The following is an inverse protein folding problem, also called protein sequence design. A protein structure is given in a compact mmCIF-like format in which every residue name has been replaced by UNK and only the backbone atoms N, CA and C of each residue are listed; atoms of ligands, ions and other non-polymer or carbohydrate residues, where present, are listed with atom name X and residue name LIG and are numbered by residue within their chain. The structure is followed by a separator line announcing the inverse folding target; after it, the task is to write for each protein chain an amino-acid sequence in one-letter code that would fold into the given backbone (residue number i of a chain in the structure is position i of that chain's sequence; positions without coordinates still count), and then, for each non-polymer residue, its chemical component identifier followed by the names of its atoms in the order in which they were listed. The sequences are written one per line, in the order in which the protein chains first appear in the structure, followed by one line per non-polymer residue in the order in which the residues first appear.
data_IF_649430378552
#
_entry.id   IF_649430378552
#
_cell.length_a   1.000
_cell.length_b   1.000
_cell.length_c   1.000
_cell.angle_alpha   90.00
_cell.angle_beta   90.00
_cell.angle_gamma   90.00
#
_symmetry.space_group_name_H-M   'P 1'
#
loop_
_entity.id
_entity.type
_entity.pdbx_description
1 polymer ?
#
# COMPACT_ATOMS: atom_id res chain seq x y z
N UNK A 1 10.92 15.43 9.92
CA UNK A 1 11.56 13.28 9.81
C UNK A 1 12.11 13.27 8.54
N UNK A 2 13.46 12.93 9.09
CA UNK A 2 14.26 11.87 8.14
C UNK A 2 13.93 10.29 8.27
N UNK A 3 14.12 9.97 7.00
CA UNK A 3 14.35 8.54 6.95
C UNK A 3 15.52 8.22 6.25
N UNK A 4 16.22 7.10 7.42
CA UNK A 4 17.64 6.64 6.95
C UNK A 4 17.59 4.83 6.24
N UNK A 5 18.94 4.45 5.54
CA UNK A 5 18.62 3.16 5.35
C UNK A 5 19.19 2.91 6.63
N UNK A 6 19.00 1.56 6.53
CA UNK A 6 19.10 0.37 7.32
C UNK A 6 20.36 0.02 6.99
N UNK A 7 20.91 -0.29 5.78
CA UNK A 7 22.25 -0.33 5.63
C UNK A 7 23.23 0.96 5.86
N UNK A 8 23.09 2.42 6.29
CA UNK A 8 23.50 3.22 6.55
C UNK A 8 24.71 4.15 5.59
N UNK A 9 24.21 3.62 4.25
CA UNK A 9 24.83 4.15 2.78
C UNK A 9 24.36 4.98 1.78
N UNK A 10 23.01 5.18 2.56
CA UNK A 10 21.90 6.30 1.44
C UNK A 10 21.87 7.24 1.96
N UNK A 11 21.23 8.61 1.68
CA UNK A 11 21.11 9.48 2.04
C UNK A 11 19.62 9.60 3.15
N UNK A 12 19.54 10.51 4.06
CA UNK A 12 18.55 10.84 4.79
C UNK A 12 17.37 11.61 4.53
N UNK A 13 16.14 11.07 3.66
CA UNK A 13 15.22 11.41 3.01
C UNK A 13 14.32 11.31 3.80
N UNK A 14 12.93 12.65 3.29
CA UNK A 14 12.06 12.80 3.48
C UNK A 14 10.87 11.79 3.23
N UNK A 15 9.47 11.64 3.49
CA UNK A 15 8.45 10.60 3.35
C UNK A 15 8.11 10.85 2.10
N UNK A 16 7.75 11.23 1.74
CA UNK A 16 7.54 11.78 0.12
C UNK A 16 8.83 11.15 -1.38
N UNK A 17 9.84 11.29 -0.52
CA UNK A 17 10.72 11.16 -1.09
C UNK A 17 11.45 9.60 -1.34
N UNK A 18 10.54 8.57 -0.27
CA UNK A 18 11.24 7.55 -0.06
C UNK A 18 10.06 6.43 -0.67
N UNK A 19 8.83 7.61 -1.02
CA UNK A 19 7.29 6.75 -0.84
C UNK A 19 7.33 5.92 -1.92
N UNK A 20 8.00 6.68 -3.00
CA UNK A 20 8.11 6.12 -4.56
C UNK A 20 9.25 5.05 -4.93
N UNK A 21 9.86 4.96 -4.06
CA UNK A 21 11.18 4.28 -3.70
C UNK A 21 10.85 3.22 -3.79
N UNK A 22 11.39 2.05 -3.69
CA UNK A 22 11.15 0.88 -3.18
C UNK A 22 12.50 0.98 -2.05
N UNK A 23 13.74 -0.06 -2.64
CA UNK A 23 15.00 -0.36 -1.72
C UNK A 23 15.35 1.19 -1.84
N UNK A 24 16.27 1.88 -0.14
CA UNK A 24 17.04 2.52 -0.89
C UNK A 24 18.43 2.22 -1.57
N UNK A 25 19.22 3.17 -2.01
CA UNK A 25 20.47 2.66 -3.22
C UNK A 25 21.37 2.21 -2.84
N UNK A 26 21.87 1.56 -1.39
CA UNK A 26 22.54 0.66 -1.14
C UNK A 26 21.81 -0.50 -1.00
N UNK A 27 20.62 -0.70 -1.31
CA UNK A 27 20.16 -1.81 -0.91
C UNK A 27 19.21 -2.55 0.16
N UNK A 28 19.40 -1.36 1.18
CA UNK A 28 18.56 -1.35 2.65
C UNK A 28 17.19 -0.84 2.24
N UNK A 29 16.56 -0.85 3.62
CA UNK A 29 15.16 -0.17 3.71
C UNK A 29 15.10 0.68 4.49
N UNK A 30 14.01 1.87 3.95
CA UNK A 30 14.22 3.27 4.27
C UNK A 30 13.39 3.07 6.35
N UNK A 31 13.88 3.62 7.38
CA UNK A 31 13.04 3.48 8.56
C UNK A 31 13.27 4.94 8.77
N UNK A 32 12.39 5.34 9.88
CA UNK A 32 12.72 6.68 10.27
C UNK A 32 13.53 7.06 11.54
N UNK A 33 14.53 8.16 11.05
CA UNK A 33 15.50 8.12 12.31
C UNK A 33 14.55 8.29 13.75
N UNK A 34 13.81 8.12 14.13
CA UNK A 34 13.11 7.92 15.64
C UNK A 34 12.09 7.46 15.25
N UNK A 35 11.52 6.41 16.24
CA UNK A 35 9.72 6.59 16.65
C UNK A 35 9.26 7.35 17.13
N UNK A 36 7.77 7.75 16.71
CA UNK A 36 7.16 9.05 17.01
C UNK A 36 6.99 8.17 18.66
N UNK A 37 6.51 9.17 19.83
CA UNK A 37 6.18 8.67 21.23
C UNK A 37 4.49 8.87 20.81
N UNK A 38 4.15 8.05 21.74
CA UNK A 38 2.39 8.82 22.18
C UNK A 38 2.76 8.53 23.74
N UNK A 39 2.41 9.10 24.65
CA UNK A 39 2.00 9.88 25.90
C UNK A 39 1.11 9.23 26.54
N UNK A 40 0.57 9.15 27.25
CA UNK A 40 -0.63 8.40 28.46
C UNK A 40 -1.85 9.48 27.64
N UNK A 41 -1.51 10.68 27.86
CA UNK A 41 -2.52 11.52 27.62
C UNK A 41 -2.73 11.68 25.67
N UNK A 42 -2.00 11.12 25.11
CA UNK A 42 -2.27 11.08 23.39
C UNK A 42 -2.80 10.12 23.44
N UNK A 43 -2.77 8.46 24.18
CA UNK A 43 -3.21 7.17 24.08
C UNK A 43 -4.64 7.38 24.36
N UNK A 44 -4.96 8.66 25.82
CA UNK A 44 -6.21 8.67 26.03
C UNK A 44 -7.25 9.34 25.21
N UNK A 45 -6.72 10.50 24.85
CA UNK A 45 -7.40 10.80 23.32
C UNK A 45 -7.73 9.84 22.37
N UNK A 46 -6.94 9.14 21.74
CA UNK A 46 -7.05 8.12 21.11
C UNK A 46 -8.25 7.35 20.87
N UNK A 47 -8.07 6.63 22.24
CA UNK A 47 -9.36 5.91 22.57
C UNK A 47 -10.76 6.18 22.04
N UNK A 48 -11.39 7.46 21.73
CA UNK A 48 -12.81 7.85 21.29
C UNK A 48 -12.72 8.31 19.66
N UNK A 49 -11.25 8.19 19.05
CA UNK A 49 -11.21 8.80 17.45
C UNK A 49 -11.62 7.50 16.80
N UNK A 50 -12.99 7.64 15.68
CA UNK A 50 -12.90 6.77 14.51
C UNK A 50 -11.43 6.61 13.81
N UNK A 51 -11.69 6.13 12.51
CA UNK A 51 -10.94 5.22 12.24
C UNK A 51 -9.78 6.55 11.33
N UNK A 52 -10.36 7.30 11.08
CA UNK A 52 -9.80 8.33 10.56
C UNK A 52 -9.19 9.12 10.87
N UNK A 53 -9.58 9.71 11.80
CA UNK A 53 -8.67 10.50 12.79
C UNK A 53 -8.14 9.85 13.53
N UNK A 54 -7.82 8.75 14.10
CA UNK A 54 -7.14 7.64 14.44
C UNK A 54 -5.93 7.50 13.61
N UNK A 55 -5.77 7.41 12.31
CA UNK A 55 -5.16 7.30 11.43
C UNK A 55 -4.38 8.41 11.16
N UNK A 56 -4.91 9.75 11.21
CA UNK A 56 -4.15 10.82 11.01
C UNK A 56 -3.06 11.17 12.08
N UNK A 57 -3.98 10.93 13.41
CA UNK A 57 -2.92 11.41 14.62
C UNK A 57 -1.80 10.39 14.62
N UNK A 58 -1.60 9.39 14.07
CA UNK A 58 -0.67 8.10 13.55
C UNK A 58 0.27 8.71 12.53
N UNK A 59 -0.47 8.69 11.23
CA UNK A 59 0.30 9.51 9.88
C UNK A 59 0.96 10.63 10.10
N UNK A 60 0.44 11.39 11.22
CA UNK A 60 1.03 13.45 10.62
C UNK A 60 1.92 12.94 11.69
N UNK A 61 2.85 11.93 12.42
CA UNK A 61 3.89 11.65 13.33
C UNK A 61 5.19 11.18 12.29
N UNK A 62 4.77 10.58 11.32
CA UNK A 62 5.55 9.86 10.02
C UNK A 62 5.57 10.75 9.11
N UNK A 63 4.67 11.28 8.57
CA UNK A 63 4.63 12.22 7.27
C UNK A 63 4.74 13.66 7.85
N UNK A 64 5.79 14.59 7.80
CA UNK A 64 6.00 15.55 7.82
C UNK A 64 6.08 16.58 7.04
N UNK A 65 6.01 16.06 5.56
CA UNK A 65 6.50 16.64 4.21
C UNK A 65 4.95 17.02 3.18
N UNK A 66 3.63 16.34 3.94
CA UNK A 66 2.89 16.45 3.26
C UNK A 66 1.76 17.28 3.77
N UNK A 67 1.38 18.72 3.65
CA UNK A 67 0.40 19.17 4.33
C UNK A 67 -0.81 18.63 5.25
N UNK A 68 -1.09 19.53 6.53
CA UNK A 68 -1.93 18.25 7.21
C UNK A 68 -3.64 18.04 6.26
N UNK A 69 -4.19 19.48 5.71
CA UNK A 69 -5.21 19.21 5.67
C UNK A 69 -4.97 18.69 4.30
N UNK A 70 -4.47 18.41 3.29
CA UNK A 70 -3.77 17.02 2.13
C UNK A 70 -3.97 15.97 2.72
N UNK A 71 -2.97 15.32 4.21
CA UNK A 71 -3.10 14.06 4.45
C UNK A 71 -4.71 13.97 5.06
N UNK A 72 -5.36 14.98 5.73
CA UNK A 72 -6.68 14.39 6.11
C UNK A 72 -7.57 14.39 5.00
N UNK A 73 -7.31 14.87 3.31
CA UNK A 73 -8.10 14.16 2.76
C UNK A 73 -7.86 12.98 2.37
N UNK A 74 -6.64 12.87 2.34
CA UNK A 74 -6.36 11.35 1.41
C UNK A 74 -6.66 10.14 2.63
N UNK A 75 -6.57 10.80 4.11
CA UNK A 75 -7.26 9.70 4.58
C UNK A 75 -8.49 9.38 4.28
N UNK A 76 -9.53 10.66 4.45
CA UNK A 76 -11.18 10.74 4.31
C UNK A 76 -11.16 10.13 2.83
N UNK A 77 -10.22 10.02 1.95
CA UNK A 77 -10.46 9.01 0.86
C UNK A 77 -10.16 7.90 0.77
N UNK A 78 -9.59 7.81 1.57
CA UNK A 78 -9.00 6.16 1.64
C UNK A 78 -9.71 5.15 2.23
N UNK A 79 -10.24 5.31 3.74
CA UNK A 79 -10.72 4.80 4.79
C UNK A 79 -12.25 5.49 4.19
N UNK A 80 -13.26 4.71 3.79
CA UNK A 80 -15.06 4.85 4.13
C UNK A 80 -15.61 3.68 4.23
N UNK A 81 -16.55 4.21 4.56
CA UNK A 81 -17.68 2.26 4.67
C UNK A 81 -17.77 1.76 3.55
N UNK A 82 -17.86 2.85 2.45
CA UNK A 82 -17.94 2.37 0.43
C UNK A 82 -16.72 1.62 0.16
N UNK A 83 -15.66 2.09 0.67
CA UNK A 83 -14.06 0.98 0.15
C UNK A 83 -13.83 -0.66 0.98
N UNK A 84 -14.45 -0.15 2.36
CA UNK A 84 -14.57 -1.26 3.34
C UNK A 84 -15.78 -1.97 3.49
N UNK A 85 -17.07 -2.02 2.67
CA UNK A 85 -18.38 -2.50 3.24
C UNK A 85 -18.28 -3.87 2.84
N UNK A 86 -17.43 -4.84 2.62
CA UNK A 86 -17.70 -6.62 2.97
C UNK A 86 -17.42 -7.00 4.34
N UNK A 87 -18.42 -6.04 5.03
CA UNK A 87 -18.08 -6.73 6.62
C UNK A 87 -19.22 -8.32 6.58
N UNK A 88 -18.94 -8.39 7.98
CA UNK A 88 -20.29 -9.79 8.38
C UNK A 88 -21.27 -9.30 8.76
N UNK A 89 -22.28 -9.78 9.33
CA UNK A 89 -23.26 -10.14 10.02
C UNK A 89 -22.47 -9.18 11.73
N UNK A 90 -23.39 -8.37 12.26
CA UNK A 90 -23.05 -7.57 13.48
C UNK A 90 -21.92 -6.73 13.20
N UNK A 91 -21.16 -6.44 12.23
CA UNK A 91 -20.58 -5.44 11.86
C UNK A 91 -20.55 -4.39 11.35
N UNK A 92 -20.00 -2.93 11.65
CA UNK A 92 -20.71 -1.45 11.04
C UNK A 92 -19.39 -1.52 10.09
N UNK A 93 -19.41 -0.82 9.09
CA UNK A 93 -18.53 -0.50 8.16
C UNK A 93 -17.89 1.02 8.24
N UNK A 94 -18.45 1.68 9.19
CA UNK A 94 -17.90 2.74 9.30
C UNK A 94 -16.60 2.56 10.62
N UNK A 95 -16.55 1.41 11.09
CA UNK A 95 -15.40 1.69 12.29
C UNK A 95 -14.28 0.94 10.87
N UNK A 96 -13.92 0.61 9.64
CA UNK A 96 -13.38 0.08 8.84
C UNK A 96 -12.66 -1.33 9.27
N UNK A 97 -12.22 -1.11 10.33
CA UNK A 97 -11.69 -2.63 11.29
C UNK A 97 -12.37 -2.98 11.93
N UNK A 98 -13.75 -3.66 12.07
CA UNK A 98 -14.21 -3.97 13.84
C UNK A 98 -13.99 -4.90 13.91
N UNK A 99 -14.14 -5.37 15.29
CA UNK A 99 -13.69 -6.53 15.79
C UNK A 99 -15.26 -7.08 16.70
N UNK A 100 -14.65 -8.50 16.12
CA UNK A 100 -15.83 -9.28 16.47
C UNK A 100 -15.08 -10.53 17.85
N UNK A 101 -16.01 -10.42 19.18
CA UNK A 101 -16.14 -10.64 20.15
C UNK A 101 -16.07 -12.43 19.81
N UNK A 102 -15.60 -13.05 20.05
CA UNK A 102 -15.57 -15.00 20.03
C UNK A 102 -15.56 -15.23 21.05
N UNK A 103 -14.83 -15.50 22.07
CA UNK A 103 -14.60 -15.74 23.68
C UNK A 103 -14.63 -14.07 24.60
N UNK A 104 -14.26 -14.54 26.07
CA UNK A 104 -13.81 -14.13 26.71
C UNK A 104 -12.51 -13.87 26.15
N UNK A 105 -11.91 -12.80 26.62
CA UNK A 105 -10.01 -12.36 26.07
C UNK A 105 -10.00 -12.79 24.57
N UNK A 106 -10.89 -13.32 23.56
CA UNK A 106 -10.67 -13.62 22.62
C UNK A 106 -11.39 -12.35 21.53
N UNK A 107 -10.83 -12.43 20.44
CA UNK A 107 -11.16 -11.13 19.72
C UNK A 107 -10.83 -11.25 18.26
N UNK A 108 -11.38 -11.02 17.28
CA UNK A 108 -10.85 -11.24 15.96
C UNK A 108 -10.77 -9.45 15.02
N UNK A 109 -9.94 -9.45 15.27
CA UNK A 109 -9.95 -7.88 14.11
C UNK A 109 -10.15 -7.98 12.30
N UNK A 110 -11.62 -7.28 12.35
CA UNK A 110 -11.49 -7.50 10.51
C UNK A 110 -10.79 -6.80 9.45
N UNK A 111 -9.91 -7.23 9.26
CA UNK A 111 -8.93 -6.40 8.02
C UNK A 111 -9.55 -6.76 7.18
N UNK A 112 -10.05 -7.98 6.49
CA UNK A 112 -10.30 -8.14 5.06
C UNK A 112 -11.71 -7.57 4.64
N UNK A 113 -12.19 -6.76 4.97
CA UNK A 113 -13.25 -5.70 4.84
C UNK A 113 -13.37 -4.89 3.23
N UNK A 114 -11.62 -5.20 2.71
CA UNK A 114 -11.77 -4.18 2.09
C UNK A 114 -12.27 -4.70 0.41
N UNK A 115 -11.86 -4.51 -1.14
CA UNK A 115 -12.49 -4.42 -2.12
C UNK A 115 -11.79 -5.86 -2.38
N UNK A 116 -10.66 -6.18 -1.90
CA UNK A 116 -10.20 -7.58 -2.22
C UNK A 116 -9.91 -8.64 -1.03
N UNK A 117 -10.86 -8.04 -0.45
CA UNK A 117 -11.44 -9.48 0.90
C UNK A 117 -9.78 -10.04 1.87
N UNK A 118 -8.77 -8.74 2.24
CA UNK A 118 -7.86 -8.90 2.63
C UNK A 118 -7.30 -8.25 2.69
N UNK A 119 -6.20 -8.63 4.76
CA UNK A 119 -5.93 -6.92 5.09
C UNK A 119 -4.97 -6.02 4.45
N UNK A 120 -4.14 -6.67 3.26
CA UNK A 120 -3.46 -5.81 2.40
C UNK A 120 -4.38 -4.51 2.13
N UNK A 121 -5.25 -4.95 1.44
CA UNK A 121 -5.76 -3.45 1.21
C UNK A 121 -6.01 -2.34 2.50
N UNK A 122 -5.81 -2.28 3.65
CA UNK A 122 -5.33 -1.45 4.67
C UNK A 122 -4.46 -0.48 4.52
N UNK A 123 -3.16 -1.26 4.13
CA UNK A 123 -2.12 -0.15 3.62
C UNK A 123 -2.10 -0.16 1.55
N UNK A 124 -2.78 -0.86 0.87
CA UNK A 124 -2.40 -0.75 -0.19
C UNK A 124 -3.29 0.17 -0.85
N UNK A 125 -4.85 0.66 -0.48
CA UNK A 125 -5.41 1.82 -0.59
C UNK A 125 -4.98 3.21 -0.35
N UNK A 126 -4.60 3.44 0.97
CA UNK A 126 -3.54 4.50 1.40
C UNK A 126 -2.47 4.81 0.28
N UNK A 127 -1.65 3.89 0.21
CA UNK A 127 -0.39 4.30 -0.88
C UNK A 127 -0.73 4.41 -2.39
N UNK A 128 -1.92 4.03 -3.16
CA UNK A 128 -2.70 4.26 -4.08
C UNK A 128 -3.12 5.73 -4.04
N UNK A 129 -3.16 6.25 -2.86
CA UNK A 129 -3.83 7.87 -3.13
C UNK A 129 -2.21 8.66 -2.90
N UNK A 130 -1.82 8.08 -1.96
CA UNK A 130 -0.17 9.03 -1.38
C UNK A 130 0.36 9.33 -2.57
N UNK A 131 0.44 8.00 -3.73
CA UNK A 131 1.05 7.86 -4.89
C UNK A 131 1.03 9.06 -5.79
N UNK A 132 -0.99 8.46 -6.26
CA UNK A 132 -1.23 9.88 -6.97
C UNK A 132 -0.89 11.12 -6.85
N UNK A 133 -1.46 11.66 -5.20
CA UNK A 133 -0.73 12.85 -4.78
C UNK A 133 0.51 13.28 -4.83
N UNK A 134 1.27 12.18 -4.90
CA UNK A 134 3.04 12.90 -4.95
C UNK A 134 3.36 13.07 -6.19
N UNK A 135 2.77 11.69 -6.95
CA UNK A 135 3.24 12.18 -8.70
C UNK A 135 2.12 13.35 -9.17
N UNK A 136 1.27 13.78 -9.08
CA UNK A 136 0.75 14.94 -9.09
C UNK A 136 0.94 16.46 -8.43
N UNK A 137 2.12 16.47 -7.44
CA UNK A 137 2.66 17.45 -7.27
C UNK A 137 3.91 17.70 -7.88
N UNK A 138 4.61 16.24 -8.30
CA UNK A 138 5.78 16.51 -9.03
C UNK A 138 5.97 16.62 -10.32
N UNK A 139 4.66 16.42 -10.74
CA UNK A 139 4.14 15.90 -12.45
C UNK A 139 4.76 15.55 -13.09
N UNK A 140 4.98 13.81 -12.55
CA UNK A 140 5.31 13.03 -12.62
C UNK A 140 4.56 11.50 -12.73
N UNK A 141 5.31 10.31 -13.38
CA UNK A 141 4.64 8.99 -13.82
C UNK A 141 5.67 8.11 -13.16
N UNK A 142 4.70 6.76 -12.62
CA UNK A 142 5.72 5.59 -12.37
C UNK A 142 4.75 4.52 -12.80
N UNK A 143 5.66 3.45 -13.17
CA UNK A 143 5.29 2.16 -13.76
C UNK A 143 5.78 1.09 -12.47
N UNK A 144 4.65 0.66 -12.03
CA UNK A 144 5.19 -0.07 -11.07
C UNK A 144 5.01 -1.91 -11.40
N UNK A 145 6.16 -2.10 -11.14
CA UNK A 145 6.24 -3.69 -11.63
C UNK A 145 5.95 -4.47 -10.42
N UNK A 146 5.67 -5.56 -10.39
CA UNK A 146 4.82 -6.95 -9.51
C UNK A 146 4.87 -8.00 -9.72
N UNK A 147 5.32 -8.72 -9.18
CA UNK A 147 4.90 -10.44 -9.21
C UNK A 147 3.86 -11.09 -7.86
N UNK A 148 2.49 -11.83 -7.93
CA UNK A 148 1.90 -11.93 -7.07
C UNK A 148 1.54 -13.53 -7.52
N UNK A 149 0.89 -14.21 -6.23
CA UNK A 149 -0.03 -15.40 -5.97
C UNK A 149 -1.34 -15.14 -6.13
N UNK A 150 -1.66 -14.37 -5.87
CA UNK A 150 -3.25 -13.93 -5.85
C UNK A 150 -3.26 -12.30 -5.32
N UNK A 151 -3.32 -12.56 -3.78
CA UNK A 151 -3.80 -11.31 -2.58
C UNK A 151 -3.12 -10.02 -2.97
N UNK A 152 -1.77 -10.07 -2.89
CA UNK A 152 -0.85 -8.84 -2.79
C UNK A 152 -1.30 -8.15 -4.33
N UNK A 153 -0.94 -8.86 -5.07
CA UNK A 153 -1.69 -8.00 -7.07
C UNK A 153 -3.31 -7.46 -6.87
N UNK A 154 -4.17 -8.33 -6.05
CA UNK A 154 -5.52 -7.62 -6.18
C UNK A 154 -5.18 -6.87 -5.33
N UNK A 155 -4.93 -6.56 -4.37
CA UNK A 155 -5.17 -5.52 -4.01
C UNK A 155 -4.33 -4.30 -4.22
N UNK A 156 -3.14 -4.40 -4.73
CA UNK A 156 -1.97 -3.22 -5.68
C UNK A 156 -2.98 -2.76 -6.70
N UNK A 157 -3.65 -3.36 -7.55
CA UNK A 157 -4.29 -3.53 -8.66
C UNK A 157 -5.90 -2.58 -8.33
N UNK A 158 -6.48 -3.00 -7.27
CA UNK A 158 -7.52 -2.23 -6.98
C UNK A 158 -7.68 -1.10 -6.18
N UNK A 159 -6.52 -0.43 -6.00
CA UNK A 159 -5.99 0.76 -5.28
C UNK A 159 -5.34 1.24 -6.25
N UNK A 160 -4.68 1.15 -7.32
CA UNK A 160 -3.92 1.84 -8.20
C UNK A 160 -4.88 2.14 -9.30
N UNK A 161 -5.88 0.78 -9.46
CA UNK A 161 -6.59 1.26 -10.59
C UNK A 161 -7.34 2.89 -11.02
N UNK A 162 -7.04 3.55 -12.01
CA UNK A 162 -7.95 4.57 -12.09
C UNK A 162 -7.13 5.85 -11.39
N UNK A 163 -5.95 5.60 -10.69
CA UNK A 163 -5.07 6.47 -10.41
C UNK A 163 -4.03 7.35 -11.39
N UNK A 164 -4.04 8.50 -11.40
CA UNK A 164 -3.69 9.28 -12.52
C UNK A 164 -2.05 9.27 -12.14
N UNK A 165 -1.05 9.59 -13.32
CA UNK A 165 0.10 9.10 -12.84
C UNK A 165 0.73 7.97 -12.87
N UNK A 166 -0.33 6.46 -12.33
CA UNK A 166 0.46 5.16 -12.14
C UNK A 166 0.19 4.60 -12.94
N UNK A 167 0.97 3.83 -13.40
CA UNK A 167 0.21 2.29 -14.42
C UNK A 167 1.18 1.19 -13.43
N UNK A 168 0.31 0.09 -13.16
CA UNK A 168 0.84 -1.39 -12.74
C UNK A 168 0.85 -2.43 -13.75
N UNK A 169 1.98 -3.00 -13.82
CA UNK A 169 2.18 -4.20 -14.47
C UNK A 169 2.44 -5.41 -13.48
N UNK A 170 1.65 -6.27 -13.31
CA UNK A 170 1.53 -7.40 -12.56
C UNK A 170 1.51 -8.48 -13.25
N UNK A 171 3.06 -9.00 -12.26
CA UNK A 171 3.31 -10.67 -12.94
C UNK A 171 2.70 -11.90 -11.91
N UNK A 172 1.98 -12.69 -12.73
CA UNK A 172 1.05 -13.75 -11.97
C UNK A 172 1.64 -14.93 -12.55
N UNK A 173 1.21 -16.15 -12.23
CA UNK A 173 1.84 -17.60 -12.77
C UNK A 173 0.72 -18.47 -13.61
N UNK A 174 0.66 -18.21 -14.59
CA UNK A 174 -0.64 -18.62 -15.50
C UNK A 174 -1.24 -20.07 -14.66
N UNK A 175 -2.71 -19.67 -14.77
CA UNK A 175 -3.21 -21.23 -14.10
C UNK A 175 -2.84 -21.67 -12.61
N UNK A 176 -2.19 -20.99 -11.94
CA UNK A 176 -1.77 -21.34 -10.49
C UNK A 176 -2.03 -20.33 -9.29
N UNK A 177 -3.09 -19.76 -9.46
CA UNK A 177 -3.62 -18.91 -8.53
C UNK A 177 -4.98 -19.38 -8.49
N UNK A 178 -5.76 -19.24 -7.24
CA UNK A 178 -7.54 -19.75 -7.27
C UNK A 178 -7.96 -18.59 -7.97
N UNK A 179 -9.74 -19.19 -8.67
CA UNK A 179 -10.52 -18.60 -9.26
C UNK A 179 -10.57 -17.37 -8.93
N UNK A 180 -10.98 -17.03 -7.63
CA UNK A 180 -11.37 -16.03 -6.94
C UNK A 180 -10.56 -15.03 -7.58
N UNK A 181 -8.82 -14.81 -6.79
CA UNK A 181 -8.24 -14.07 -7.02
C UNK A 181 -7.54 -13.93 -8.62
N UNK A 182 -7.78 -15.02 -9.39
CA UNK A 182 -7.43 -14.81 -11.13
C UNK A 182 -8.69 -13.81 -11.46
N UNK A 183 -10.21 -13.74 -10.97
CA UNK A 183 -11.50 -13.16 -11.52
C UNK A 183 -11.00 -12.02 -10.54
N UNK A 184 -10.53 -11.49 -9.66
CA UNK A 184 -10.49 -9.94 -9.14
C UNK A 184 -9.38 -9.27 -10.10
N UNK A 185 -8.21 -10.14 -10.78
CA UNK A 185 -7.26 -9.58 -11.02
C UNK A 185 -7.63 -9.30 -12.62
N UNK A 186 -7.92 -10.07 -13.47
CA UNK A 186 -8.30 -10.31 -14.50
C UNK A 186 -9.29 -9.63 -15.26
N UNK A 187 -10.66 -9.27 -14.68
CA UNK A 187 -11.32 -8.89 -14.74
C UNK A 187 -11.84 -7.58 -14.68
N UNK A 188 -10.46 -6.77 -14.39
CA UNK A 188 -10.47 -5.06 -14.32
C UNK A 188 -9.88 -4.92 -15.59
N UNK A 189 -10.99 -4.20 -16.24
CA UNK A 189 -10.25 -3.15 -17.53
C UNK A 189 -10.15 -1.59 -17.55
N UNK A 190 -9.58 -1.31 -16.58
CA UNK A 190 -8.55 0.47 -16.44
C UNK A 190 -7.31 -0.24 -17.14
N UNK A 191 -7.38 0.91 -17.69
CA UNK A 191 -6.83 1.13 -19.10
C UNK A 191 -4.87 1.03 -18.46
N UNK A 192 -4.53 1.29 -16.99
CA UNK A 192 -3.60 1.44 -16.46
C UNK A 192 -2.96 0.24 -15.58
N UNK A 193 -4.27 -0.89 -15.69
CA UNK A 193 -3.39 -2.00 -14.87
C UNK A 193 -3.23 -3.04 -16.42
N UNK A 194 -2.43 -3.42 -16.03
CA UNK A 194 -1.36 -4.55 -17.01
C UNK A 194 -1.24 -5.95 -16.32
N UNK A 195 -1.84 -6.64 -16.79
CA UNK A 195 -1.90 -8.25 -15.81
C UNK A 195 -1.46 -9.22 -17.01
N UNK A 196 -0.20 -9.59 -16.24
CA UNK A 196 0.74 -10.36 -17.38
C UNK A 196 0.92 -11.94 -16.74
N UNK A 197 0.38 -12.88 -17.36
CA UNK A 197 0.36 -14.44 -16.93
C UNK A 197 1.38 -15.16 -17.57
N UNK A 198 2.83 -14.89 -16.60
CA UNK A 198 3.61 -15.55 -16.42
C UNK A 198 3.84 -17.45 -16.73
N UNK A 199 3.84 -18.14 -18.27
CA UNK A 199 4.09 -19.64 -18.43
C UNK A 199 5.01 -19.68 -17.37
N UNK A 200 4.45 -19.82 -16.09
CA UNK A 200 6.19 -20.47 -14.75
C UNK A 200 5.36 -20.87 -13.43
N UNK A 201 5.89 -20.66 -12.75
CA UNK A 201 5.61 -20.59 -11.45
C UNK A 201 6.08 -19.12 -10.72
N UNK A 202 5.00 -18.95 -9.72
CA UNK A 202 5.27 -17.64 -8.81
C UNK A 202 7.09 -17.48 -8.32
N UNK A 203 7.90 -18.03 -8.61
CA UNK A 203 9.45 -17.73 -7.96
C UNK A 203 10.10 -17.42 -9.54
N UNK A 204 9.39 -17.41 -10.73
CA UNK A 204 10.34 -17.09 -11.62
C UNK A 204 9.01 -15.53 -11.97
N UNK A 205 8.01 -15.43 -11.71
CA UNK A 205 7.89 -14.10 -11.76
C UNK A 205 8.33 -13.45 -10.65
N UNK A 206 8.74 -13.34 -9.63
CA UNK A 206 9.73 -13.25 -8.99
C UNK A 206 10.79 -12.86 -9.11
N UNK A 207 11.73 -14.02 -9.71
CA UNK A 207 12.73 -13.84 -10.73
C UNK A 207 13.00 -12.60 -11.96
N UNK A 208 12.01 -12.35 -12.43
CA UNK A 208 11.39 -11.19 -13.43
C UNK A 208 11.95 -10.31 -12.88
N UNK A 209 10.50 -9.54 -11.52
CA UNK A 209 10.71 -8.31 -11.11
C UNK A 209 12.20 -8.29 -10.48
N UNK A 210 12.76 -9.22 -9.80
CA UNK A 210 14.69 -9.18 -9.37
C UNK A 210 15.39 -8.67 -10.40
N UNK A 211 15.41 -9.03 -11.59
CA UNK A 211 15.95 -9.31 -12.92
C UNK A 211 15.82 -7.71 -13.52
N UNK A 212 14.97 -7.03 -12.95
CA UNK A 212 14.47 -5.75 -13.40
C UNK A 212 14.93 -4.53 -12.41
N UNK A 213 14.93 -5.51 -11.50
CA UNK A 213 15.24 -4.47 -10.34
C UNK A 213 16.51 -4.21 -10.08
N UNK A 214 17.44 -4.86 -10.97
CA UNK A 214 18.99 -5.18 -10.83
C UNK A 214 19.60 -4.35 -12.02
N UNK A 215 18.90 -3.82 -12.91
CA UNK A 215 18.65 -3.28 -14.34
C UNK A 215 18.30 -1.70 -13.91
N UNK A 216 19.29 -1.12 -13.32
CA UNK A 216 19.03 0.61 -13.29
C UNK A 216 18.88 1.05 -14.64
N UNK A 217 19.63 0.95 -15.64
CA UNK A 217 19.52 2.13 -16.58
C UNK A 217 17.76 1.52 -17.24
N UNK A 218 17.10 0.61 -17.27
CA UNK A 218 16.22 -0.06 -17.42
C UNK A 218 15.11 0.72 -16.54
N UNK A 219 15.06 0.42 -15.29
CA UNK A 219 14.42 1.14 -14.51
C UNK A 219 14.46 3.14 -13.91
N UNK A 220 15.76 3.39 -14.35
CA UNK A 220 15.87 5.02 -14.87
C UNK A 220 14.96 5.37 -16.00
N UNK A 221 14.93 4.52 -16.94
CA UNK A 221 14.36 4.99 -18.45
C UNK A 221 12.82 4.57 -18.44
N UNK A 222 12.47 3.65 -17.52
CA UNK A 222 10.99 3.33 -17.81
C UNK A 222 10.35 4.10 -16.32
N UNK A 223 10.90 4.69 -15.48
CA UNK A 223 10.81 5.05 -14.11
C UNK A 223 9.99 3.81 -12.83
N UNK A 224 10.51 2.62 -12.98
CA UNK A 224 9.98 1.28 -12.62
C UNK A 224 10.31 1.85 -11.21
N UNK A 225 8.68 1.79 -10.27
CA UNK A 225 8.05 1.66 -9.01
C UNK A 225 7.98 0.14 -8.61
N UNK A 226 8.36 0.02 -7.40
CA UNK A 226 7.41 -1.30 -6.28
C UNK A 226 6.47 -1.33 -5.97
N UNK A 227 5.65 -2.01 -5.74
CA UNK A 227 4.93 -2.42 -4.43
C UNK A 227 4.39 -3.61 -4.16
N UNK A 228 5.38 -3.74 -3.14
CA UNK A 228 5.68 -5.32 -2.14
C UNK A 228 5.91 -4.68 -0.79
N UNK A 229 6.10 -5.47 0.13
CA UNK A 229 6.39 -5.55 1.34
C UNK A 229 7.73 -4.49 1.97
N UNK A 230 8.21 -3.99 1.08
CA UNK A 230 9.75 -3.15 0.87
C UNK A 230 9.10 -2.03 1.48
N UNK A 231 8.05 -1.32 1.14
CA UNK A 231 7.18 0.14 1.06
C UNK A 231 6.73 0.36 2.16
#
# INVERSE_FOLDING_TARGET
MKYISTRGQSPALHFCDILLGGLAPDGGLYMPEQYPQFSDADLNAMRAMNYRDLAYAILSRLIDDIPAEDLRDIINRTYRPEVYAYTREGQNPEDITPTLKLEENLYLLSLSNGPTLAFKDMAMQLLGNLFEYVLAKRGETTNILGATSGDTGSAAEYAMRGKKGVRVFMLSPHQRMSRFQSAQMFSLQDENIFNIAVRGVFDEAQDIVKAVSNDHAFKAQYKIGAVNSIN
#
